data_IF_261180560512
#
_entry.id   IF_261180560512
#
_cell.length_a   1.000
_cell.length_b   1.000
_cell.length_c   1.000
_cell.angle_alpha   90.00
_cell.angle_beta   90.00
_cell.angle_gamma   90.00
#
_symmetry.space_group_name_H-M   'P 1'
#
loop_
_entity.id
_entity.type
_entity.pdbx_description
1 polymer ?
#
# COMPACT_ATOMS: atom_id res chain seq x y z
N UNK A 1 54.14 -7.43 37.80
CA UNK A 1 53.04 -6.29 38.19
C UNK A 1 52.11 -6.93 36.57
N UNK A 2 51.07 -7.62 37.01
CA UNK A 2 50.34 -7.79 35.59
C UNK A 2 48.87 -7.74 36.24
N UNK A 3 48.94 -6.30 35.52
CA UNK A 3 47.52 -5.75 36.09
C UNK A 3 46.86 -6.63 34.60
N UNK A 4 45.89 -7.12 35.22
CA UNK A 4 44.92 -7.52 34.31
C UNK A 4 43.23 -6.81 34.50
N UNK A 5 43.80 -6.19 32.98
CA UNK A 5 41.60 -5.65 32.65
C UNK A 5 41.09 -6.56 32.06
N UNK A 6 40.42 -7.32 33.17
CA UNK A 6 39.47 -7.86 32.53
C UNK A 6 37.79 -6.71 32.56
N UNK A 7 38.07 -6.23 31.39
CA UNK A 7 36.83 -5.35 30.95
C UNK A 7 35.60 -6.90 31.27
N UNK A 8 34.62 -6.20 31.78
CA UNK A 8 33.63 -6.89 32.12
C UNK A 8 32.95 -6.51 30.54
N UNK A 9 32.40 -7.02 29.46
CA UNK A 9 31.77 -6.72 28.34
C UNK A 9 30.36 -7.41 29.00
N UNK A 10 29.58 -6.53 29.49
CA UNK A 10 28.09 -6.62 29.76
C UNK A 10 27.32 -7.21 28.10
N UNK A 11 26.90 -8.60 28.35
CA UNK A 11 26.44 -8.84 26.79
C UNK A 11 25.23 -7.34 26.70
N UNK A 12 25.54 -6.82 25.61
CA UNK A 12 24.25 -5.88 25.38
C UNK A 12 23.03 -6.97 24.94
N UNK A 13 21.83 -6.64 26.02
CA UNK A 13 21.01 -7.23 25.76
C UNK A 13 19.92 -6.33 24.71
N UNK A 14 19.62 -7.32 23.90
CA UNK A 14 18.73 -6.41 22.83
C UNK A 14 17.56 -6.74 23.14
N UNK A 15 16.64 -5.95 23.20
CA UNK A 15 15.37 -6.61 23.74
C UNK A 15 14.41 -5.58 22.54
N UNK A 16 13.40 -6.15 21.88
CA UNK A 16 12.32 -6.39 20.81
C UNK A 16 11.04 -5.79 21.60
N UNK A 17 10.91 -4.44 21.62
CA UNK A 17 10.10 -3.81 22.57
C UNK A 17 8.40 -4.20 22.06
N UNK A 18 8.14 -4.75 20.94
CA UNK A 18 7.04 -4.93 20.53
C UNK A 18 6.86 -6.44 19.86
N UNK A 19 8.00 -7.05 19.78
CA UNK A 19 7.87 -8.85 19.46
C UNK A 19 9.03 -9.19 20.65
N UNK A 20 8.85 -9.38 21.70
CA UNK A 20 10.14 -9.94 22.16
C UNK A 20 10.48 -11.28 21.97
N UNK A 21 9.56 -12.14 21.47
CA UNK A 21 9.88 -13.68 20.84
C UNK A 21 10.47 -13.40 19.75
N UNK A 22 10.62 -12.35 18.83
CA UNK A 22 11.11 -12.44 17.74
C UNK A 22 10.63 -13.49 16.42
N UNK A 23 8.91 -13.16 17.25
CA UNK A 23 7.92 -14.07 15.86
C UNK A 23 7.90 -13.45 14.80
N UNK A 24 8.29 -13.92 13.95
CA UNK A 24 8.57 -13.34 12.08
C UNK A 24 7.20 -13.13 11.96
N UNK A 25 6.51 -13.97 12.40
CA UNK A 25 4.60 -13.79 11.90
C UNK A 25 4.24 -12.54 12.63
N UNK A 26 4.60 -11.84 13.64
CA UNK A 26 4.07 -10.72 14.30
C UNK A 26 4.85 -9.88 13.33
N UNK A 27 5.81 -9.70 12.52
CA UNK A 27 6.53 -8.52 12.04
C UNK A 27 5.56 -8.33 10.34
N UNK A 28 5.35 -10.13 9.49
CA UNK A 28 5.18 -10.06 8.32
C UNK A 28 3.16 -9.92 8.40
N UNK A 29 2.71 -9.97 8.84
CA UNK A 29 1.36 -10.60 8.75
C UNK A 29 0.91 -8.62 9.05
N UNK A 30 0.66 -8.12 9.84
CA UNK A 30 -0.09 -6.79 9.68
C UNK A 30 0.60 -6.18 8.45
N UNK A 31 1.57 -6.58 7.71
CA UNK A 31 2.11 -5.99 6.59
C UNK A 31 1.13 -6.66 5.24
N UNK A 32 0.72 -7.66 5.39
CA UNK A 32 0.08 -8.58 4.65
C UNK A 32 -1.21 -7.77 4.15
N UNK A 33 -1.84 -7.17 5.29
CA UNK A 33 -3.42 -6.56 5.05
C UNK A 33 -3.15 -5.38 4.03
N UNK A 34 -1.55 -4.79 3.76
CA UNK A 34 -1.18 -3.43 3.17
C UNK A 34 -1.02 -4.04 1.83
N UNK A 35 -0.37 -5.24 1.84
CA UNK A 35 0.31 -5.54 0.58
C UNK A 35 -0.73 -6.29 -0.46
N UNK A 36 -1.53 -7.35 0.18
CA UNK A 36 -2.44 -7.61 -0.42
C UNK A 36 -3.49 -7.12 -1.25
N UNK A 37 -3.56 -6.02 -0.37
CA UNK A 37 -4.91 -4.92 -0.55
C UNK A 37 -4.73 -3.75 -1.66
N UNK A 38 -2.95 -3.89 -1.99
CA UNK A 38 -2.35 -3.29 -3.03
C UNK A 38 -2.32 -3.90 -4.18
N UNK A 39 -2.14 -5.38 -4.21
CA UNK A 39 -2.05 -6.05 -5.44
C UNK A 39 -3.68 -5.94 -5.68
N UNK A 40 -4.75 -6.42 -5.07
CA UNK A 40 -5.72 -6.78 -5.57
C UNK A 40 -6.57 -5.33 -6.23
N UNK A 41 -5.86 -4.02 -5.45
CA UNK A 41 -6.42 -2.58 -5.88
C UNK A 41 -6.25 -2.06 -7.31
N UNK A 42 -4.88 -2.25 -6.97
CA UNK A 42 -4.18 -1.89 -8.28
C UNK A 42 -4.70 -2.83 -9.72
N UNK A 43 -4.75 -3.83 -9.57
CA UNK A 43 -4.93 -4.68 -10.32
C UNK A 43 -6.29 -4.70 -11.11
N UNK A 44 -7.45 -4.54 -10.17
CA UNK A 44 -8.83 -4.08 -10.79
C UNK A 44 -8.55 -2.85 -11.21
N UNK A 45 -8.27 -1.69 -10.49
CA UNK A 45 -8.40 -0.37 -10.66
C UNK A 45 -7.75 -0.48 -12.54
N UNK A 46 -6.86 -1.01 -12.66
CA UNK A 46 -5.85 -1.23 -13.79
C UNK A 46 -6.76 -1.64 -15.09
N UNK A 47 -7.51 -2.90 -15.04
CA UNK A 47 -8.25 -3.37 -15.61
C UNK A 47 -9.56 -2.85 -16.06
N UNK A 48 -10.22 -1.85 -15.27
CA UNK A 48 -11.66 -1.32 -15.21
C UNK A 48 -11.94 -0.87 -16.25
N UNK A 49 -10.78 0.13 -17.05
CA UNK A 49 -11.29 0.74 -18.28
C UNK A 49 -10.99 0.06 -19.42
N UNK A 50 -9.29 -0.83 -19.23
CA UNK A 50 -8.99 -1.38 -20.46
C UNK A 50 -9.77 -2.71 -21.03
N UNK A 51 -10.53 -3.60 -19.86
CA UNK A 51 -11.77 -4.30 -20.14
C UNK A 51 -12.81 -3.62 -21.38
N UNK A 52 -13.20 -2.37 -21.07
CA UNK A 52 -13.84 -1.77 -21.72
C UNK A 52 -13.74 -1.52 -23.39
N UNK A 53 -12.30 -1.10 -23.24
CA UNK A 53 -11.57 -0.49 -24.55
C UNK A 53 -11.80 -2.19 -25.41
N UNK A 54 -11.32 -3.10 -24.69
CA UNK A 54 -11.43 -4.26 -25.82
C UNK A 54 -11.98 -5.47 -25.69
N UNK A 55 -13.66 -4.97 -25.28
CA UNK A 55 -14.91 -5.22 -25.28
C UNK A 55 -15.44 -4.42 -26.07
N UNK A 56 -15.06 -3.41 -26.80
CA UNK A 56 -15.75 -2.24 -27.74
C UNK A 56 -16.95 -1.46 -27.10
N UNK A 57 -16.86 -1.64 -25.20
CA UNK A 57 -18.26 -0.76 -24.99
C UNK A 57 -17.22 0.31 -24.34
N UNK A 58 -16.93 1.02 -24.37
CA UNK A 58 -15.78 1.63 -24.31
C UNK A 58 -16.66 3.37 -25.26
N UNK A 59 -17.05 3.26 -26.51
CA UNK A 59 -18.12 4.09 -27.15
C UNK A 59 -19.04 4.17 -26.55
N UNK A 60 -19.55 3.43 -25.41
CA UNK A 60 -21.00 3.92 -25.47
C UNK A 60 -20.73 4.70 -24.03
N UNK A 61 -19.48 4.44 -23.34
CA UNK A 61 -19.39 5.58 -22.47
C UNK A 61 -19.00 7.14 -22.80
N UNK A 62 -18.25 7.38 -23.59
CA UNK A 62 -18.54 8.67 -24.63
C UNK A 62 -19.43 9.16 -24.96
N UNK A 63 -20.78 8.06 -25.27
CA UNK A 63 -22.27 9.22 -25.82
C UNK A 63 -22.84 9.01 -24.40
N UNK A 64 -22.73 8.50 -23.39
CA UNK A 64 -23.03 8.88 -22.21
C UNK A 64 -23.50 10.14 -21.53
N UNK A 65 -24.31 10.99 -20.79
CA UNK A 65 -24.39 11.96 -20.36
C UNK A 65 -23.51 12.46 -18.83
N UNK A 66 -22.61 11.30 -18.69
CA UNK A 66 -21.59 11.70 -17.62
C UNK A 66 -20.34 11.86 -17.87
N UNK A 67 -20.86 12.98 -17.04
CA UNK A 67 -19.08 13.67 -16.46
C UNK A 67 -17.54 13.02 -16.59
N UNK A 68 -16.20 13.22 -16.06
CA UNK A 68 -15.34 12.40 -16.28
C UNK A 68 -14.62 12.20 -15.19
N UNK A 69 -15.46 13.19 -14.39
CA UNK A 69 -15.30 12.96 -12.67
C UNK A 69 -16.69 11.44 -12.13
N UNK A 70 -17.32 11.83 -12.35
CA UNK A 70 -18.58 10.99 -12.27
C UNK A 70 -18.11 9.65 -12.84
N UNK A 71 -17.19 9.03 -14.11
CA UNK A 71 -17.16 7.98 -14.19
C UNK A 71 -15.56 7.45 -13.78
N UNK A 72 -14.99 8.31 -13.57
CA UNK A 72 -14.05 8.17 -12.25
C UNK A 72 -14.36 7.59 -10.96
N UNK A 73 -15.23 8.04 -10.27
CA UNK A 73 -15.81 8.16 -9.07
C UNK A 73 -16.33 6.58 -9.38
N UNK A 74 -17.43 6.20 -10.13
CA UNK A 74 -17.95 5.09 -10.24
C UNK A 74 -17.12 3.57 -10.45
N UNK A 75 -15.82 4.22 -11.49
CA UNK A 75 -14.85 3.49 -11.22
C UNK A 75 -13.59 2.88 -10.13
N UNK A 76 -13.99 4.14 -9.32
CA UNK A 76 -12.70 3.77 -7.88
C UNK A 76 -14.02 2.80 -6.75
N UNK A 77 -15.34 2.99 -7.04
CA UNK A 77 -16.01 2.43 -6.25
C UNK A 77 -16.23 0.92 -5.52
N UNK A 78 -16.11 0.60 -6.67
CA UNK A 78 -15.69 -1.38 -6.96
C UNK A 78 -14.09 -1.64 -6.20
N UNK A 79 -12.99 -1.41 -6.50
CA UNK A 79 -11.60 -1.76 -6.20
C UNK A 79 -11.56 -1.18 -4.77
N UNK A 80 -12.20 -0.04 -4.75
CA UNK A 80 -12.06 0.80 -2.49
C UNK A 80 -12.96 -0.25 -1.98
N UNK A 81 -14.37 -0.59 -2.10
CA UNK A 81 -15.09 -1.42 -1.64
C UNK A 81 -13.73 -3.03 -1.13
N UNK A 82 -13.66 -3.63 -2.48
CA UNK A 82 -12.80 -4.88 -2.50
C UNK A 82 -12.08 -4.48 -1.59
N UNK A 83 -10.82 -3.49 -1.59
CA UNK A 83 -9.95 -3.47 -1.18
C UNK A 83 -10.24 -3.21 0.30
N UNK A 84 -11.22 -2.79 1.32
CA UNK A 84 -11.16 -2.83 2.33
C UNK A 84 -11.50 -4.01 2.71
N UNK A 85 -12.75 -4.59 1.75
CA UNK A 85 -13.15 -6.41 1.93
C UNK A 85 -11.96 -6.71 2.65
N UNK A 86 -10.74 -7.66 1.61
CA UNK A 86 -9.73 -7.86 1.35
C UNK A 86 -9.23 -7.40 2.71
N UNK A 87 -8.95 -5.84 3.27
CA UNK A 87 -8.03 -5.48 4.34
C UNK A 87 -8.64 -6.25 5.62
N UNK A 88 -9.73 -6.13 5.44
CA UNK A 88 -10.80 -6.49 6.73
C UNK A 88 -10.76 -8.00 6.85
N UNK A 89 -10.92 -8.95 6.25
CA UNK A 89 -10.79 -10.94 6.08
C UNK A 89 -8.85 -10.74 6.55
N UNK A 90 -7.98 -10.05 6.31
CA UNK A 90 -6.66 -10.34 6.90
C UNK A 90 -6.62 -9.63 7.92
N UNK A 91 -6.86 -8.90 8.41
CA UNK A 91 -7.24 -8.18 9.81
C UNK A 91 -7.86 -9.32 10.53
N UNK A 92 -8.89 -10.12 10.14
CA UNK A 92 -9.32 -10.75 11.19
C UNK A 92 -8.57 -12.24 11.32
N UNK A 93 -8.21 -12.24 10.32
CA UNK A 93 -6.91 -13.85 10.21
C UNK A 93 -6.09 -13.53 10.89
N UNK A 94 -5.21 -12.34 11.07
CA UNK A 94 -4.23 -11.74 11.94
C UNK A 94 -4.87 -12.09 13.34
N UNK A 95 -6.25 -11.09 13.75
CA UNK A 95 -6.38 -11.07 14.71
C UNK A 95 -6.98 -12.85 15.88
N UNK A 96 -7.76 -13.41 14.99
CA UNK A 96 -8.55 -14.66 15.22
C UNK A 96 -7.82 -16.06 15.10
N UNK A 97 -6.92 -16.19 13.68
CA UNK A 97 -6.00 -16.91 13.57
C UNK A 97 -4.78 -17.14 14.09
N UNK A 98 -3.90 -15.81 13.59
CA UNK A 98 -2.64 -15.94 14.15
C UNK A 98 -2.36 -15.60 15.91
N UNK A 99 -3.57 -15.09 16.40
CA UNK A 99 -3.86 -14.64 17.79
C UNK A 99 -2.38 -13.39 17.74
N UNK A 100 -2.40 -12.36 16.90
CA UNK A 100 -1.60 -11.45 16.82
C UNK A 100 -2.55 -10.36 17.74
N UNK A 101 -2.24 -9.69 19.09
CA UNK A 101 -2.98 -8.77 19.42
C UNK A 101 -2.73 -6.85 19.11
N UNK A 102 -3.70 -6.62 18.73
CA UNK A 102 -3.38 -5.15 18.44
C UNK A 102 -3.48 -4.07 19.24
N UNK A 103 -2.20 -3.57 19.29
CA UNK A 103 -2.45 -2.65 20.47
C UNK A 103 -3.09 -1.16 20.30
N UNK A 104 -3.44 -0.71 19.27
CA UNK A 104 -3.80 0.62 18.23
C UNK A 104 -5.44 0.34 18.27
N UNK A 105 -5.89 1.24 18.09
CA UNK A 105 -7.02 1.99 17.41
C UNK A 105 -7.74 1.21 15.78
N UNK A 106 -8.88 0.45 16.03
CA UNK A 106 -8.87 0.04 14.32
C UNK A 106 -9.57 1.21 13.94
N UNK A 107 -9.81 2.29 13.65
CA UNK A 107 -10.55 3.43 13.49
C UNK A 107 -8.88 3.63 13.19
N UNK A 108 -8.28 4.11 13.39
CA UNK A 108 -6.67 4.73 13.35
C UNK A 108 -6.32 3.55 11.72
N UNK A 109 -6.17 2.35 12.22
CA UNK A 109 -6.07 1.47 11.00
C UNK A 109 -6.30 1.64 10.07
N UNK A 110 -8.04 1.93 9.62
CA UNK A 110 -8.82 1.81 8.64
C UNK A 110 -8.57 3.44 8.17
N UNK A 111 -8.69 4.51 8.76
CA UNK A 111 -8.28 5.59 8.24
C UNK A 111 -6.90 5.81 7.57
N UNK A 112 -5.90 5.30 7.80
CA UNK A 112 -4.76 4.68 7.66
C UNK A 112 -4.62 4.32 5.47
N UNK A 113 -5.59 2.79 6.10
CA UNK A 113 -5.82 2.10 4.71
C UNK A 113 -6.71 2.74 3.79
N UNK A 114 -7.70 3.65 4.05
CA UNK A 114 -8.61 4.44 3.11
C UNK A 114 -7.47 5.61 2.49
N UNK A 115 -6.42 6.08 2.58
CA UNK A 115 -5.54 7.06 2.33
C UNK A 115 -4.76 6.41 1.60
N UNK A 116 -4.43 5.13 1.58
CA UNK A 116 -3.27 4.19 0.56
C UNK A 116 -4.29 3.61 -0.30
N UNK A 117 -5.18 2.69 0.09
CA UNK A 117 -6.32 2.69 -1.38
C UNK A 117 -6.43 3.83 -2.28
N UNK A 118 -7.38 5.07 -1.62
CA UNK A 118 -6.97 6.01 -2.71
C UNK A 118 -5.71 6.19 -3.69
N UNK A 119 -4.64 6.27 -2.99
CA UNK A 119 -3.19 6.28 -3.68
C UNK A 119 -3.19 5.78 -4.65
N UNK A 120 -3.40 4.05 -4.32
CA UNK A 120 -3.27 3.13 -5.21
C UNK A 120 -4.39 2.82 -6.27
N UNK A 121 -5.54 3.37 -5.98
CA UNK A 121 -6.96 3.39 -6.78
C UNK A 121 -6.11 3.96 -7.97
N UNK A 122 -5.87 5.60 -7.54
CA UNK A 122 -5.47 6.58 -8.51
C UNK A 122 -4.13 6.12 -9.36
N UNK A 123 -3.10 5.51 -8.90
CA UNK A 123 -2.38 4.61 -10.01
C UNK A 123 -2.57 3.21 -10.99
N UNK A 124 -3.78 2.63 -10.48
CA UNK A 124 -4.59 1.60 -11.20
C UNK A 124 -4.84 2.29 -12.55
N UNK A 125 -6.18 3.26 -11.86
CA UNK A 125 -6.77 4.28 -12.98
C UNK A 125 -6.12 4.74 -14.18
N UNK A 126 -4.70 5.33 -13.72
CA UNK A 126 -3.76 6.15 -14.46
C UNK A 126 -3.65 5.42 -15.67
N UNK A 127 -3.03 3.89 -15.05
CA UNK A 127 -2.44 2.87 -15.88
C UNK A 127 -3.70 2.79 -16.82
N UNK A 128 -4.98 2.13 -16.07
CA UNK A 128 -6.04 1.68 -17.07
C UNK A 128 -6.46 2.77 -18.13
N UNK A 129 -6.16 3.95 -17.60
CA UNK A 129 -6.44 5.21 -18.95
C UNK A 129 -5.60 5.39 -20.21
N UNK A 130 -4.33 4.55 -20.08
CA UNK A 130 -3.11 4.39 -20.75
C UNK A 130 -3.56 3.04 -21.43
N UNK A 131 -3.58 2.02 -21.21
CA UNK A 131 -4.05 0.77 -21.57
C UNK A 131 -4.74 0.62 -22.80
N UNK A 132 -4.57 0.12 -23.60
CA UNK A 132 -5.54 -0.33 -24.70
C UNK A 132 -6.29 -1.99 -24.63
N UNK A 133 -5.27 -2.69 -23.94
CA UNK A 133 -5.83 -3.97 -23.87
C UNK A 133 -5.88 -4.42 -22.34
N UNK A 134 -6.41 -5.70 -21.50
CA UNK A 134 -6.05 -5.72 -20.56
C UNK A 134 -4.66 -6.34 -20.07
N UNK A 135 -4.27 -7.06 -21.20
CA UNK A 135 -2.84 -7.89 -21.08
C UNK A 135 -1.67 -6.63 -20.94
N UNK A 136 -1.93 -5.10 -21.32
CA UNK A 136 -1.14 -4.41 -21.80
C UNK A 136 -1.18 -3.35 -20.47
N UNK A 137 -2.42 -3.53 -19.68
CA UNK A 137 -2.78 -3.18 -18.17
C UNK A 137 -2.18 -4.23 -17.24
N UNK A 138 -1.96 -5.23 -17.29
CA UNK A 138 -1.51 -6.09 -16.55
C UNK A 138 -0.05 -6.41 -16.34
N UNK A 139 0.74 -6.30 -17.79
CA UNK A 139 1.86 -5.98 -17.66
C UNK A 139 2.56 -4.71 -17.07
N UNK A 140 2.41 -3.68 -16.87
CA UNK A 140 2.35 -2.41 -16.79
C UNK A 140 2.27 -1.82 -15.15
N UNK A 141 1.03 -3.05 -14.55
CA UNK A 141 0.99 -3.00 -13.28
C UNK A 141 2.12 -3.97 -12.64
N UNK A 142 2.58 -5.13 -13.18
CA UNK A 142 3.47 -5.88 -12.74
C UNK A 142 5.03 -5.47 -12.54
N UNK A 143 5.19 -4.50 -13.74
CA UNK A 143 6.36 -3.45 -13.72
C UNK A 143 6.30 -2.98 -12.84
N UNK A 144 5.52 -2.18 -12.53
CA UNK A 144 5.99 -1.21 -11.11
C UNK A 144 5.54 -2.19 -10.18
N UNK A 145 4.55 -2.77 -9.62
CA UNK A 145 4.34 -4.18 -8.36
C UNK A 145 5.28 -4.47 -8.12
N UNK A 146 5.79 -5.26 -8.99
CA UNK A 146 7.07 -5.78 -8.32
C UNK A 146 8.28 -5.15 -7.15
N UNK A 147 8.95 -4.48 -8.11
CA UNK A 147 9.82 -3.67 -7.40
C UNK A 147 9.33 -2.89 -6.43
N UNK A 148 7.83 -2.34 -6.01
CA UNK A 148 7.14 -1.83 -5.09
C UNK A 148 7.26 -2.48 -3.73
N UNK A 149 6.94 -3.62 -4.06
CA UNK A 149 6.87 -4.61 -2.74
C UNK A 149 8.41 -4.97 -2.49
N UNK A 150 9.59 -4.98 -3.30
CA UNK A 150 10.57 -5.52 -3.03
C UNK A 150 11.43 -4.16 -1.99
N UNK A 151 11.48 -3.09 -2.68
CA UNK A 151 11.24 -1.96 -1.98
C UNK A 151 10.57 -1.51 -0.67
N UNK A 152 10.04 -2.27 -0.65
CA UNK A 152 8.33 -1.52 0.48
C UNK A 152 9.30 -1.83 2.20
N UNK A 153 9.87 -2.28 1.99
CA UNK A 153 10.64 -2.91 3.52
C UNK A 153 10.11 -3.63 4.38
N UNK A 154 9.29 -4.76 3.26
CA UNK A 154 8.49 -6.19 3.66
C UNK A 154 9.01 -6.98 3.87
N UNK A 155 10.14 -7.00 3.18
CA UNK A 155 11.45 -8.76 3.20
C UNK A 155 12.58 -8.42 3.78
N UNK A 156 13.00 -6.90 3.37
CA UNK A 156 14.45 -6.45 3.46
C UNK A 156 13.91 -4.66 4.16
N UNK A 157 14.70 -4.69 5.82
CA UNK A 157 15.15 -3.19 5.83
C UNK A 157 15.49 -2.31 4.76
N UNK A 158 14.83 -1.23 4.67
CA UNK A 158 15.34 0.12 3.52
C UNK A 158 16.26 0.12 4.00
N UNK A 159 16.88 0.42 5.34
CA UNK A 159 17.86 1.09 5.81
C UNK A 159 19.29 0.18 5.33
N UNK A 160 19.04 -1.39 4.74
CA UNK A 160 20.22 -2.11 4.19
C UNK A 160 20.40 -1.68 3.07
N UNK A 161 19.54 -0.91 1.95
CA UNK A 161 19.58 -0.87 0.76
C UNK A 161 20.55 0.34 0.41
N UNK A 162 21.07 0.47 -0.58
CA UNK A 162 22.04 1.69 -1.55
C UNK A 162 21.14 2.90 -1.80
N UNK A 163 22.07 4.05 -1.03
CA UNK A 163 21.19 5.61 -1.19
C UNK A 163 20.61 5.85 -2.36
N UNK A 164 20.78 5.02 -3.28
CA UNK A 164 19.76 5.76 -4.11
C UNK A 164 18.60 4.52 -4.61
N UNK A 165 18.89 3.65 -3.83
CA UNK A 165 17.23 2.86 -3.74
C UNK A 165 16.31 3.44 -2.76
N UNK A 166 17.10 3.61 -1.97
CA UNK A 166 16.45 4.46 -0.50
C UNK A 166 15.56 5.69 -1.08
N UNK A 167 16.19 6.92 -1.67
CA UNK A 167 15.84 7.48 -2.45
C UNK A 167 14.28 6.94 -3.24
N UNK A 168 14.35 6.17 -4.11
CA UNK A 168 13.60 5.45 -5.11
C UNK A 168 11.99 5.03 -4.39
N UNK A 169 12.35 4.65 -2.89
CA UNK A 169 11.23 4.05 -2.24
C UNK A 169 10.17 5.10 -1.73
N UNK A 170 10.92 6.14 -1.59
CA UNK A 170 9.79 7.83 -1.66
C UNK A 170 8.39 7.85 -1.96
N UNK A 171 8.56 7.41 -3.65
CA UNK A 171 7.88 7.31 -4.61
C UNK A 171 6.71 5.67 -4.50
N UNK A 172 7.26 5.05 -3.41
CA UNK A 172 6.42 3.93 -3.08
C UNK A 172 5.69 4.19 -1.80
N UNK A 173 4.06 3.91 -2.36
CA UNK A 173 3.21 4.15 -1.22
C UNK A 173 2.47 3.17 -0.09
N UNK A 174 3.38 1.56 -0.52
CA UNK A 174 3.44 0.45 0.38
C UNK A 174 4.34 0.81 1.14
N UNK A 175 5.72 1.35 1.33
CA UNK A 175 6.84 1.54 2.33
C UNK A 175 6.24 2.09 3.45
N UNK A 176 5.59 3.55 3.03
CA UNK A 176 5.33 4.48 4.11
C UNK A 176 3.85 3.88 5.01
N UNK A 177 2.93 2.88 4.23
CA UNK A 177 1.68 2.89 4.64
C UNK A 177 2.18 1.10 5.90
N UNK A 178 2.91 0.21 5.14
CA UNK A 178 3.40 -0.68 5.77
C UNK A 178 3.81 -0.37 7.25
N UNK A 179 5.18 0.58 7.42
CA UNK A 179 5.75 1.44 8.83
C UNK A 179 4.43 1.91 9.52
N UNK A 180 3.42 2.51 8.63
CA UNK A 180 2.15 3.34 9.67
C UNK A 180 1.46 1.93 10.41
N UNK A 181 0.64 1.17 9.32
CA UNK A 181 0.66 0.09 10.33
C UNK A 181 0.64 -1.06 10.99
N UNK A 182 2.05 -1.20 10.55
CA UNK A 182 3.28 -1.40 12.02
C UNK A 182 2.81 -1.18 12.80
N UNK A 183 3.17 0.41 13.37
CA UNK A 183 3.02 0.79 13.90
C UNK A 183 1.42 1.03 14.96
N UNK A 184 0.63 1.07 14.10
CA UNK A 184 -0.61 1.44 14.92
C UNK A 184 -1.07 -0.12 15.71
N UNK A 185 -0.28 -1.39 14.93
CA UNK A 185 -1.15 -2.50 14.94
C UNK A 185 -0.09 -3.19 16.58
N UNK A 186 1.44 -3.51 16.07
CA UNK A 186 2.01 -3.83 16.82
C UNK A 186 2.53 -3.07 18.18
N UNK A 187 2.88 -1.37 17.70
CA UNK A 187 3.03 -0.34 19.38
C UNK A 187 2.02 0.54 19.13
N UNK A 188 1.13 0.47 19.09
CA UNK A 188 -0.81 0.91 19.82
C UNK A 188 -0.08 2.69 19.30
N UNK A 189 0.26 2.91 18.22
CA UNK A 189 0.61 4.26 18.03
C UNK A 189 -0.84 5.06 17.74
N UNK A 190 -0.75 6.33 18.16
CA UNK A 190 -1.85 7.00 17.42
C UNK A 190 -1.90 7.61 15.82
N UNK A 191 -3.43 7.80 15.59
CA UNK A 191 -3.05 8.22 14.17
C UNK A 191 -2.55 9.93 14.67
N UNK A 192 -2.64 10.87 15.40
CA UNK A 192 -1.34 11.72 15.41
C UNK A 192 0.03 11.20 15.09
N UNK A 193 0.27 10.31 15.59
CA UNK A 193 1.96 10.00 15.84
C UNK A 193 2.34 9.58 14.13
N UNK A 194 1.31 9.11 13.43
CA UNK A 194 1.33 8.20 12.31
C UNK A 194 1.37 9.14 11.15
N UNK A 195 0.22 9.86 11.20
CA UNK A 195 0.03 10.57 10.00
C UNK A 195 0.89 11.87 9.07
N UNK A 196 1.63 12.01 10.22
CA UNK A 196 3.01 12.83 10.00
C UNK A 196 3.99 11.78 8.99
N UNK A 197 4.17 11.07 9.22
CA UNK A 197 4.80 10.08 7.96
C UNK A 197 4.17 9.67 6.56
N UNK A 198 3.05 9.88 6.59
CA UNK A 198 2.41 9.26 5.87
C UNK A 198 2.49 10.59 4.54
N UNK A 199 3.12 11.13 4.55
CA UNK A 199 2.86 13.16 3.72
C UNK A 199 2.79 11.97 2.04
N UNK A 200 3.86 11.24 2.35
CA UNK A 200 4.16 10.61 0.85
C UNK A 200 3.04 10.24 -0.04
N UNK A 201 2.15 9.52 0.57
CA UNK A 201 1.38 8.37 0.17
C UNK A 201 0.11 9.58 0.44
N UNK A 202 0.14 10.45 0.61
CA UNK A 202 -0.78 11.72 0.48
C UNK A 202 -0.75 12.15 -0.79
N UNK A 203 0.47 12.95 -0.60
CA UNK A 203 0.79 13.50 -1.93
C UNK A 203 0.77 12.34 -3.33
N UNK A 204 1.09 11.43 -3.33
CA UNK A 204 0.54 10.39 -4.03
C UNK A 204 -0.65 10.46 -4.58
N UNK A 205 -1.96 10.27 -3.37
CA UNK A 205 -2.96 10.53 -3.42
C UNK A 205 -3.22 11.89 -4.45
N UNK A 206 -2.94 13.09 -4.22
CA UNK A 206 -3.22 14.09 -4.68
C UNK A 206 -2.39 14.57 -6.15
N UNK A 207 -1.27 13.06 -6.35
CA UNK A 207 -1.14 13.11 -7.73
C UNK A 207 -1.85 12.43 -9.21
N UNK A 208 -1.93 11.16 -8.01
CA UNK A 208 -2.23 10.01 -9.23
C UNK A 208 -3.99 9.79 -9.32
N UNK A 209 -4.77 10.36 -8.35
CA UNK A 209 -6.22 10.57 -9.24
C UNK A 209 -6.35 11.87 -10.34
N UNK A 210 -5.97 13.33 -9.78
CA UNK A 210 -5.40 14.18 -11.31
C UNK A 210 -4.96 13.64 -12.19
N UNK A 211 -4.39 12.78 -12.43
CA UNK A 211 -3.51 12.17 -13.31
C UNK A 211 -4.21 11.21 -13.89
N UNK A 212 -5.01 10.33 -13.55
CA UNK A 212 -5.79 9.73 -13.60
C UNK A 212 -7.01 10.19 -14.43
N UNK A 213 -7.54 11.63 -14.09
CA UNK A 213 -8.76 12.63 -14.59
C UNK A 213 -8.03 12.92 -15.80
N UNK A 214 -6.58 13.50 -15.88
CA UNK A 214 -6.01 13.87 -16.90
C UNK A 214 -5.73 13.50 -18.19
N UNK A 215 -5.53 11.87 -17.83
CA UNK A 215 -5.37 10.45 -18.59
C UNK A 215 -6.62 10.38 -19.83
N UNK A 216 -7.78 10.03 -18.58
CA UNK A 216 -8.91 10.01 -18.92
C UNK A 216 -9.94 10.67 -19.72
N UNK A 217 -8.91 12.23 -19.45
CA UNK A 217 -10.17 13.78 -20.08
C UNK A 217 -8.89 13.32 -21.40
N UNK A 218 -7.91 13.61 -21.84
CA UNK A 218 -7.33 13.74 -22.92
C UNK A 218 -7.83 11.96 -23.82
N UNK A 219 -8.32 11.24 -23.51
CA UNK A 219 -8.49 9.75 -24.12
C UNK A 219 -9.98 9.62 -24.61
N UNK A 220 -10.96 10.40 -23.91
CA UNK A 220 -12.48 11.06 -23.99
C UNK A 220 -12.53 11.95 -25.61
#
# INVERSE_FOLDING_TARGET
>A
MNASITGIEEPVKTRFLFNPNVITQWFIMPGLIVMLSMLQVVVLSALSVAREREQGTFEQLLVSPYTTIELLAAKSVAPILIGFFQSTLIFLVDLYWFEIPMGGSVLALYFVLLIFILSVVGLGLTVSAYSQTMQQGLLIVFVFLVPMVLLSGLFAPVENMPQWLQILTYADPLRFTLSAVRRIYLAGASLRTVLPGMWPVIAMALLTLPAAYYFFKKRL
#
